data_IF_063001881895
#
_entry.id   IF_063001881895
#
_cell.length_a   1.000
_cell.length_b   1.000
_cell.length_c   1.000
_cell.angle_alpha   90.00
_cell.angle_beta   90.00
_cell.angle_gamma   90.00
#
_symmetry.space_group_name_H-M   'P 1'
#
loop_
_entity.id
_entity.type
_entity.pdbx_description
1 polymer ?
#
# COMPACT_ATOMS: atom_id res chain seq x y z
N UNK A 1 24.28 0.26 -6.61
CA UNK A 1 23.45 1.44 -8.23
C UNK A 1 22.57 2.27 -7.73
N UNK A 2 23.30 3.44 -7.56
CA UNK A 2 22.34 4.24 -6.63
C UNK A 2 21.30 5.32 -7.21
N UNK A 3 20.08 4.68 -6.40
CA UNK A 3 19.20 5.61 -7.15
C UNK A 3 19.22 7.01 -6.97
N UNK A 4 19.07 7.75 -7.79
CA UNK A 4 18.81 9.08 -7.54
C UNK A 4 17.46 10.19 -7.64
N UNK A 5 16.78 10.49 -6.81
CA UNK A 5 15.44 11.43 -7.51
C UNK A 5 15.65 12.32 -7.64
N UNK A 6 14.75 13.03 -8.78
CA UNK A 6 14.98 14.24 -8.89
C UNK A 6 13.92 14.93 -8.55
N UNK A 7 13.62 16.04 -8.00
CA UNK A 7 13.08 16.74 -7.22
C UNK A 7 13.05 18.11 -7.94
N UNK A 8 11.78 19.05 -7.84
CA UNK A 8 11.50 20.24 -9.11
C UNK A 8 12.63 21.40 -8.62
N UNK A 9 13.45 21.78 -7.38
CA UNK A 9 14.10 22.31 -7.01
C UNK A 9 15.80 22.50 -7.02
N UNK A 10 15.81 20.79 -8.47
CA UNK A 10 17.31 20.61 -8.75
C UNK A 10 18.58 19.95 -7.45
N UNK A 11 17.64 20.10 -5.97
CA UNK A 11 18.16 19.28 -4.65
C UNK A 11 17.96 17.68 -4.88
N UNK A 12 18.81 16.75 -5.15
CA UNK A 12 19.03 15.46 -5.04
C UNK A 12 19.21 15.15 -3.74
N UNK A 13 18.05 14.72 -3.11
CA UNK A 13 18.08 14.27 -1.62
C UNK A 13 18.47 12.77 -1.80
N UNK A 14 19.54 12.25 -1.24
CA UNK A 14 19.89 10.45 -1.16
C UNK A 14 18.40 9.68 -0.29
N UNK A 15 18.49 8.86 -0.67
CA UNK A 15 17.28 7.78 0.03
C UNK A 15 17.77 8.24 1.74
N UNK A 16 19.22 8.83 2.19
CA UNK A 16 19.00 9.20 3.84
C UNK A 16 18.86 10.46 4.14
N UNK A 17 18.54 11.28 2.57
CA UNK A 17 18.15 12.54 3.33
C UNK A 17 16.77 12.79 3.71
N UNK A 18 15.57 11.90 2.89
CA UNK A 18 14.33 11.70 3.23
C UNK A 18 14.41 10.62 4.31
N UNK A 19 15.14 9.86 4.41
CA UNK A 19 15.01 8.95 6.11
C UNK A 19 15.12 9.84 6.91
N UNK A 20 15.99 10.84 6.78
CA UNK A 20 16.16 12.35 8.38
C UNK A 20 15.09 13.29 8.47
N UNK A 21 14.90 13.18 7.20
CA UNK A 21 13.24 14.22 7.16
C UNK A 21 12.58 13.87 7.38
N UNK A 22 12.17 12.10 7.47
CA UNK A 22 10.67 11.64 7.96
C UNK A 22 10.89 11.41 9.24
N UNK A 23 12.09 11.31 9.38
CA UNK A 23 12.65 10.87 11.29
C UNK A 23 12.25 11.79 11.85
N UNK A 24 12.48 13.05 11.51
CA UNK A 24 12.27 14.23 11.75
C UNK A 24 10.65 14.81 12.11
N UNK A 25 10.25 14.02 11.18
CA UNK A 25 8.80 14.30 11.14
C UNK A 25 7.82 13.81 12.27
N UNK A 26 8.64 12.52 12.19
CA UNK A 26 7.90 11.34 13.35
C UNK A 26 8.17 12.12 14.54
N UNK A 27 9.24 12.21 14.83
CA UNK A 27 9.32 13.44 16.28
C UNK A 27 8.60 14.40 16.43
N UNK A 28 8.22 15.48 15.07
CA UNK A 28 7.72 16.58 15.51
C UNK A 28 6.27 15.65 15.86
N UNK A 29 5.67 14.88 14.92
CA UNK A 29 4.00 14.64 15.13
C UNK A 29 3.93 13.82 16.55
N UNK A 30 5.18 13.05 17.31
CA UNK A 30 5.25 12.03 18.16
C UNK A 30 5.23 13.73 19.77
N UNK A 31 5.67 14.86 19.64
CA UNK A 31 5.97 15.91 20.26
C UNK A 31 4.40 16.54 20.26
N UNK A 32 4.21 16.65 19.08
CA UNK A 32 2.53 17.84 19.35
C UNK A 32 1.69 17.01 19.58
N UNK A 33 1.24 15.70 18.90
CA UNK A 33 0.07 14.70 19.25
C UNK A 33 -0.21 14.41 20.54
N UNK A 34 1.45 13.93 20.82
CA UNK A 34 1.83 13.25 22.45
C UNK A 34 1.50 11.69 22.08
N UNK A 35 1.46 11.22 21.08
CA UNK A 35 1.43 9.81 20.96
C UNK A 35 3.21 9.29 20.63
N UNK A 36 2.90 7.96 20.61
CA UNK A 36 4.49 7.28 20.33
C UNK A 36 4.49 6.52 18.92
N UNK A 37 4.83 6.87 17.70
CA UNK A 37 4.97 5.98 16.58
C UNK A 37 5.31 4.66 16.93
N UNK A 38 4.99 3.83 16.47
CA UNK A 38 5.73 2.61 16.16
C UNK A 38 6.30 2.13 15.56
N UNK A 39 5.99 2.34 14.35
CA UNK A 39 6.40 2.44 12.82
C UNK A 39 5.97 3.30 11.98
N UNK A 40 7.19 3.63 10.61
CA UNK A 40 6.81 4.46 9.81
C UNK A 40 7.26 3.66 8.15
N UNK A 41 6.83 3.58 7.14
CA UNK A 41 6.98 3.12 5.90
C UNK A 41 6.82 3.86 4.94
N UNK A 42 6.82 3.96 3.50
CA UNK A 42 6.74 4.31 2.53
C UNK A 42 5.62 3.51 2.13
N UNK A 43 4.60 3.93 1.69
CA UNK A 43 3.70 3.27 0.68
C UNK A 43 3.01 4.06 -0.78
N UNK A 44 2.68 3.54 -1.89
CA UNK A 44 1.90 3.92 -2.77
C UNK A 44 3.77 3.41 -4.01
N UNK A 45 2.73 4.60 -4.68
CA UNK A 45 4.22 4.25 -6.10
C UNK A 45 5.88 4.10 -5.42
N UNK A 46 6.10 4.60 -4.94
CA UNK A 46 7.84 4.00 -4.44
C UNK A 46 7.50 3.17 -3.59
N UNK A 47 7.10 3.18 -3.02
CA UNK A 47 7.46 1.46 -2.25
C UNK A 47 6.92 0.02 -3.13
N UNK A 48 5.67 0.71 -4.35
CA UNK A 48 5.76 -0.17 -5.10
C UNK A 48 6.38 -0.64 -6.63
N UNK A 49 7.81 0.04 -6.57
CA UNK A 49 8.82 0.33 -7.68
C UNK A 49 8.78 0.87 -9.08
N UNK A 50 7.40 1.46 -8.76
CA UNK A 50 7.12 2.46 -10.15
C UNK A 50 7.06 3.85 -10.25
N UNK A 51 7.64 4.26 -8.98
CA UNK A 51 7.52 6.23 -8.99
C UNK A 51 8.22 6.40 -9.81
N UNK A 52 7.58 8.06 -10.36
CA UNK A 52 8.07 8.60 -11.37
C UNK A 52 8.88 9.67 -10.34
N UNK A 53 9.74 11.07 -11.31
CA UNK A 53 10.36 11.55 -10.64
C UNK A 53 9.61 12.47 -9.53
N UNK A 54 8.29 12.75 -9.72
CA UNK A 54 7.34 13.77 -9.78
C UNK A 54 6.84 13.25 -8.67
N UNK A 55 6.63 11.95 -8.67
CA UNK A 55 5.42 11.13 -7.39
C UNK A 55 6.01 11.73 -5.83
N UNK A 56 4.97 12.24 -5.58
CA UNK A 56 4.92 12.52 -3.79
C UNK A 56 5.54 10.85 -2.74
N UNK A 57 5.45 11.33 -1.94
CA UNK A 57 6.02 10.38 -0.75
C UNK A 57 4.50 10.15 0.63
N UNK A 58 4.32 8.67 -0.04
CA UNK A 58 3.39 8.18 0.51
C UNK A 58 3.24 7.46 2.06
N UNK A 59 4.05 9.00 3.42
CA UNK A 59 4.31 8.42 4.83
C UNK A 59 3.03 7.67 5.26
N UNK A 60 3.08 6.28 5.39
CA UNK A 60 2.17 5.91 6.38
C UNK A 60 2.46 5.24 7.80
N UNK A 61 2.01 5.62 8.99
CA UNK A 61 2.91 5.14 10.05
C UNK A 61 1.26 4.31 10.97
N UNK A 62 1.84 3.76 12.42
CA UNK A 62 0.78 3.37 13.10
C UNK A 62 1.49 3.89 14.46
N UNK A 63 0.62 4.45 15.14
CA UNK A 63 0.91 4.96 16.61
C UNK A 63 0.17 4.39 17.79
N UNK A 64 0.49 4.72 18.96
CA UNK A 64 0.21 4.29 20.51
C UNK A 64 -0.33 5.82 21.04
N UNK A 65 -1.29 5.63 21.45
CA UNK A 65 -1.96 6.97 22.86
C UNK A 65 -1.31 6.45 24.00
N UNK A 66 -0.69 7.20 24.98
CA UNK A 66 -1.42 7.05 26.36
C UNK A 66 -2.72 6.21 26.85
N UNK A 67 -2.48 5.40 27.59
CA UNK A 67 -3.31 4.76 28.16
C UNK A 67 -4.72 5.34 28.21
N UNK A 68 -4.45 6.52 29.20
CA UNK A 68 -5.56 7.38 29.34
C UNK A 68 -6.29 8.01 28.62
N UNK A 69 -5.67 8.12 27.33
CA UNK A 69 -6.07 8.57 26.45
C UNK A 69 -7.60 7.43 25.53
N UNK A 70 -6.93 6.60 25.86
CA UNK A 70 -8.29 4.99 25.11
C UNK A 70 -9.63 5.08 26.46
N UNK A 71 -9.48 5.82 27.95
CA UNK A 71 -9.84 5.74 28.45
C UNK A 71 -11.31 6.99 28.70
N UNK A 72 -10.83 8.14 27.86
CA UNK A 72 -11.50 9.28 27.69
C UNK A 72 -13.14 8.52 27.28
N UNK A 73 -14.49 9.62 27.61
CA UNK A 73 -15.40 9.53 27.40
C UNK A 73 -15.98 10.13 25.80
N UNK A 74 -14.93 10.80 25.64
CA UNK A 74 -14.66 11.42 24.25
C UNK A 74 -14.40 10.82 23.34
N UNK A 75 -14.73 10.45 22.13
CA UNK A 75 -13.95 9.56 20.94
C UNK A 75 -12.74 10.59 20.70
N UNK A 76 -11.19 10.07 20.60
CA UNK A 76 -10.08 10.44 19.92
C UNK A 76 -10.05 10.21 18.84
N UNK A 77 -9.92 11.49 17.64
CA UNK A 77 -9.42 11.27 16.45
C UNK A 77 -8.45 9.84 16.52
N UNK A 78 -8.73 8.75 15.14
CA UNK A 78 -8.26 7.47 15.25
C UNK A 78 -7.13 7.79 14.20
N UNK A 79 -6.95 9.08 13.20
CA UNK A 79 -6.09 9.44 12.38
C UNK A 79 -5.46 10.92 12.68
N UNK A 80 -4.14 10.51 12.39
CA UNK A 80 -3.07 11.64 11.98
C UNK A 80 -2.68 12.16 10.48
N UNK A 81 -3.14 13.20 10.20
CA UNK A 81 -2.75 13.39 8.74
C UNK A 81 -1.64 14.86 8.98
N UNK A 82 -0.59 14.97 8.27
CA UNK A 82 0.39 15.63 8.93
C UNK A 82 0.71 16.06 7.58
N UNK A 83 1.36 16.99 6.65
CA UNK A 83 2.13 17.79 5.80
C UNK A 83 1.44 17.24 4.54
N UNK A 84 0.25 17.23 4.49
CA UNK A 84 -0.49 17.05 3.03
C UNK A 84 0.12 17.97 1.46
N UNK A 85 0.99 17.98 1.49
CA UNK A 85 1.15 18.71 -0.12
C UNK A 85 1.71 18.22 -0.72
N UNK A 86 2.25 18.60 -2.02
CA UNK A 86 2.39 18.15 -3.10
C UNK A 86 3.49 17.03 -3.29
N UNK A 87 4.43 17.19 -1.94
CA UNK A 87 5.83 16.22 -2.16
C UNK A 87 5.61 15.47 -1.08
N UNK A 88 5.24 15.10 -0.02
CA UNK A 88 4.58 14.63 1.19
C UNK A 88 3.30 14.67 1.83
N UNK A 89 2.75 13.25 1.57
CA UNK A 89 1.19 12.66 2.13
C UNK A 89 1.73 11.57 3.55
N UNK A 90 1.83 12.39 4.97
CA UNK A 90 2.26 11.92 5.94
C UNK A 90 0.61 11.57 6.41
N UNK A 91 0.41 10.13 6.60
CA UNK A 91 -0.92 9.46 7.06
C UNK A 91 -0.99 8.58 8.48
N UNK A 92 -1.12 8.79 9.46
CA UNK A 92 -1.04 7.60 10.29
C UNK A 92 -2.42 6.83 11.44
N UNK A 93 -2.48 5.91 11.77
CA UNK A 93 -3.55 4.88 12.36
C UNK A 93 -3.14 4.76 13.70
N UNK A 94 -4.11 5.42 14.66
CA UNK A 94 -4.20 5.11 16.11
C UNK A 94 -4.07 3.30 16.27
N UNK A 95 -3.26 3.17 16.82
CA UNK A 95 -3.31 1.02 16.98
C UNK A 95 -4.70 0.61 17.05
N UNK A 96 -5.76 0.65 17.84
CA UNK A 96 -6.57 0.72 18.24
C UNK A 96 -7.38 0.37 16.58
N UNK A 97 -7.69 1.69 16.04
CA UNK A 97 -8.19 1.70 14.61
C UNK A 97 -7.24 0.51 14.02
N UNK A 98 -5.99 0.38 14.03
CA UNK A 98 -4.91 -0.33 13.33
C UNK A 98 -5.35 -2.25 13.52
N UNK A 99 -5.59 -2.38 14.99
CA UNK A 99 -5.99 -3.69 15.13
C UNK A 99 -7.47 -4.00 14.81
N UNK A 100 -8.26 -2.94 14.97
CA UNK A 100 -9.76 -3.65 14.33
C UNK A 100 -10.16 -3.95 12.81
N UNK A 101 -8.81 -2.96 12.26
CA UNK A 101 -8.96 -3.11 10.81
C UNK A 101 -7.94 -4.09 10.39
N UNK A 102 -6.99 -5.14 11.26
CA UNK A 102 -6.66 -6.02 11.07
C UNK A 102 -7.55 -7.29 11.77
N UNK A 103 -8.70 -7.20 12.38
CA UNK A 103 -9.69 -8.06 12.46
C UNK A 103 -10.46 -8.46 11.14
N UNK A 104 -10.73 -7.22 10.58
CA UNK A 104 -11.66 -7.41 9.26
C UNK A 104 -10.75 -7.72 8.03
N UNK A 105 -9.17 -8.20 8.75
CA UNK A 105 -8.46 -8.31 7.55
C UNK A 105 -7.87 -7.08 6.16
N UNK A 106 -8.11 -6.18 6.58
CA UNK A 106 -7.98 -5.14 5.83
C UNK A 106 -6.75 -4.95 5.33
N UNK A 107 -6.09 -5.50 3.89
CA UNK A 107 -4.58 -5.87 3.05
C UNK A 107 -4.22 -4.47 3.34
N UNK A 108 -4.38 -3.27 3.76
CA UNK A 108 -3.57 -1.94 3.73
C UNK A 108 -2.37 -2.15 4.69
N UNK A 109 -2.76 -3.12 6.04
CA UNK A 109 -1.24 -3.36 7.20
C UNK A 109 -1.05 -4.30 6.90
N UNK A 110 -1.26 -5.18 6.00
CA UNK A 110 0.01 -6.00 5.42
C UNK A 110 0.75 -5.77 4.10
N UNK A 111 0.37 -4.81 3.82
CA UNK A 111 0.78 -3.90 2.55
C UNK A 111 2.03 -2.91 3.78
N UNK A 112 1.45 -2.21 4.55
CA UNK A 112 2.75 -1.06 5.34
C UNK A 112 3.52 -2.08 5.67
N UNK A 113 3.36 -3.23 6.40
CA UNK A 113 4.04 -4.13 7.16
C UNK A 113 5.14 -5.02 6.20
N UNK A 114 4.64 -5.17 5.02
CA UNK A 114 5.50 -5.55 3.51
C UNK A 114 6.29 -4.86 3.09
N UNK A 115 6.42 -3.28 3.63
CA UNK A 115 6.41 -2.45 2.41
C UNK A 115 8.45 -2.48 2.51
N UNK A 116 8.90 -2.29 1.33
CA UNK A 116 10.44 -2.78 1.33
C UNK A 116 11.38 -1.56 1.41
N UNK A 117 10.90 -0.19 1.76
CA UNK A 117 11.41 1.54 2.35
C UNK A 117 10.44 1.61 3.85
N UNK A 118 11.33 1.42 4.76
CA UNK A 118 11.05 1.36 6.21
C UNK A 118 11.92 2.42 6.93
N UNK A 119 10.99 3.67 6.88
CA UNK A 119 11.74 4.77 7.36
C UNK A 119 12.00 4.43 8.88
N UNK A 120 11.14 4.48 10.00
CA UNK A 120 11.28 3.99 10.87
C UNK A 120 10.51 2.85 11.74
N UNK A 121 10.96 1.70 12.24
CA UNK A 121 10.66 1.31 13.67
C UNK A 121 10.76 0.79 14.64
N UNK A 122 10.37 0.15 15.63
CA UNK A 122 10.32 0.12 17.25
C UNK A 122 10.27 -1.52 17.34
N UNK A 123 10.81 -1.54 18.34
CA UNK A 123 10.21 -3.33 19.15
C UNK A 123 9.11 -3.66 19.35
N UNK A 124 8.07 -2.28 19.44
CA UNK A 124 6.61 -2.64 19.74
C UNK A 124 6.05 -3.13 18.32
N UNK A 125 6.25 -2.70 17.26
CA UNK A 125 5.91 -3.04 15.87
C UNK A 125 6.39 -4.82 15.61
N UNK A 126 7.37 -5.27 16.40
CA UNK A 126 7.60 -6.22 15.72
C UNK A 126 6.31 -7.65 16.15
N UNK A 127 5.79 -7.26 17.89
CA UNK A 127 5.00 -7.63 18.39
C UNK A 127 2.91 -7.53 17.72
N UNK A 128 3.67 -6.47 16.84
CA UNK A 128 2.29 -6.12 15.88
C UNK A 128 2.22 -6.84 14.45
N UNK A 129 3.90 -7.33 14.26
CA UNK A 129 4.19 -7.96 12.93
C UNK A 129 3.65 -9.77 12.95
N UNK A 130 3.91 -10.10 14.81
CA UNK A 130 3.72 -11.25 15.03
C UNK A 130 2.90 -11.89 14.35
N UNK A 131 1.46 -11.03 14.87
CA UNK A 131 -0.14 -11.20 14.63
C UNK A 131 -0.63 -11.16 13.65
N UNK A 132 -0.24 -10.74 12.64
CA UNK A 132 -0.87 -10.08 11.14
C UNK A 132 -1.12 -11.61 10.38
N UNK A 133 -0.41 -12.70 10.89
CA UNK A 133 -0.77 -13.76 9.88
C UNK A 133 -1.89 -14.79 10.66
N UNK A 134 -2.21 -14.58 11.46
CA UNK A 134 -3.20 -15.22 12.21
C UNK A 134 -4.96 -14.44 11.60
N UNK A 135 -4.81 -13.46 11.35
CA UNK A 135 -5.84 -12.14 10.61
C UNK A 135 -5.68 -12.32 9.19
N UNK A 136 -4.79 -12.88 8.90
CA UNK A 136 -5.00 -13.09 6.92
C UNK A 136 -6.08 -13.63 6.45
N UNK A 137 -7.19 -12.75 5.63
CA UNK A 137 -8.07 -13.74 4.72
C UNK A 137 -7.67 -13.42 3.32
N UNK A 138 -7.77 -14.85 2.52
CA UNK A 138 -7.71 -14.70 1.35
C UNK A 138 -8.51 -13.78 0.65
N UNK A 139 -10.16 -14.43 0.95
CA UNK A 139 -11.30 -13.85 0.38
C UNK A 139 -11.46 -11.79 0.60
N UNK A 140 -11.30 -11.85 2.07
CA UNK A 140 -11.50 -10.22 2.16
C UNK A 140 -10.35 -9.36 1.45
N UNK A 141 -9.36 -9.88 0.97
CA UNK A 141 -8.15 -9.79 0.35
C UNK A 141 -8.51 -9.64 -0.99
N UNK A 142 -8.54 -10.81 -1.70
CA UNK A 142 -9.10 -10.45 -3.48
C UNK A 142 -10.42 -9.50 -3.38
N UNK A 143 -11.33 -9.45 -2.54
CA UNK A 143 -12.48 -8.34 -2.68
C UNK A 143 -11.96 -7.21 -3.00
N UNK A 144 -10.69 -6.76 -1.82
CA UNK A 144 -10.02 -5.51 -1.88
C UNK A 144 -9.35 -4.79 -3.17
N UNK A 145 -8.66 -5.93 -3.56
CA UNK A 145 -7.67 -5.97 -4.87
C UNK A 145 -8.73 -5.85 -6.01
N UNK A 146 -10.09 -6.97 -5.88
CA UNK A 146 -11.01 -6.84 -6.97
C UNK A 146 -11.29 -5.16 -7.17
N UNK A 147 -12.15 -4.78 -5.75
CA UNK A 147 -12.34 -3.08 -6.13
C UNK A 147 -11.39 -1.98 -6.29
N UNK A 148 -9.89 -2.49 -5.77
CA UNK A 148 -8.99 -1.82 -6.30
C UNK A 148 -9.16 -1.78 -8.01
N UNK A 149 -8.84 -2.90 -8.46
CA UNK A 149 -9.08 -3.19 -10.27
C UNK A 149 -9.89 -2.24 -10.95
N UNK A 150 -11.20 -2.94 -10.34
CA UNK A 150 -12.58 -1.94 -10.65
C UNK A 150 -12.89 -0.97 -11.10
N UNK A 151 -12.55 -0.01 -9.75
CA UNK A 151 -12.38 1.44 -9.48
C UNK A 151 -11.42 1.96 -10.59
N UNK A 152 -9.94 1.39 -10.89
CA UNK A 152 -9.31 1.92 -11.81
C UNK A 152 -9.72 1.58 -13.11
N UNK A 153 -10.48 0.98 -13.44
CA UNK A 153 -10.36 -0.26 -15.33
C UNK A 153 -11.32 0.88 -15.69
N UNK A 154 -12.03 2.13 -15.08
CA UNK A 154 -12.68 2.72 -15.77
C UNK A 154 -12.38 3.29 -17.08
N UNK A 155 -11.30 4.32 -16.95
CA UNK A 155 -10.78 4.73 -18.11
C UNK A 155 -10.26 3.60 -18.72
N UNK A 156 -10.66 2.55 -18.71
CA UNK A 156 -9.82 1.29 -19.70
C UNK A 156 -11.78 1.24 -20.42
N UNK A 157 -12.43 1.13 -20.06
CA UNK A 157 -13.99 0.61 -20.53
C UNK A 157 -14.37 2.12 -22.13
N UNK A 158 -13.48 3.67 -21.37
CA UNK A 158 -13.71 3.96 -22.40
C UNK A 158 -12.89 4.01 -23.94
N UNK A 159 -13.41 3.24 -24.64
CA UNK A 159 -12.44 2.45 -26.22
C UNK A 159 -12.11 3.82 -26.70
N UNK A 160 -13.33 4.99 -26.73
CA UNK A 160 -13.02 5.95 -27.72
C UNK A 160 -11.67 6.94 -26.96
N UNK A 161 -11.53 6.35 -26.09
CA UNK A 161 -10.50 7.30 -25.49
C UNK A 161 -8.78 6.65 -26.21
N UNK A 162 -8.13 7.32 -26.95
CA UNK A 162 -7.27 6.87 -28.14
C UNK A 162 -6.05 6.72 -26.63
N UNK A 163 -6.08 7.39 -25.12
CA UNK A 163 -4.58 7.34 -24.93
C UNK A 163 -5.36 7.16 -22.88
N UNK A 164 -4.39 6.08 -22.22
CA UNK A 164 -4.78 5.93 -20.79
C UNK A 164 -3.60 6.51 -19.77
N UNK A 165 -3.70 6.98 -19.03
CA UNK A 165 -2.84 7.24 -17.99
C UNK A 165 -1.73 6.52 -17.48
N UNK A 166 -0.61 6.23 -17.58
CA UNK A 166 0.14 5.48 -17.69
C UNK A 166 0.39 4.43 -16.21
N UNK A 167 -0.13 5.48 -15.32
CA UNK A 167 -0.57 5.11 -13.33
C UNK A 167 -1.00 4.12 -13.61
N UNK A 168 -2.64 4.44 -14.37
CA UNK A 168 -4.00 3.26 -14.30
C UNK A 168 -3.32 2.01 -14.49
N UNK A 169 -2.45 1.76 -16.12
CA UNK A 169 -2.04 0.47 -15.86
C UNK A 169 -1.64 -0.36 -15.01
N UNK A 170 -0.52 0.19 -13.92
CA UNK A 170 0.19 -0.03 -12.89
C UNK A 170 -0.76 -0.86 -11.71
N UNK A 171 -1.67 0.24 -11.42
CA UNK A 171 -2.65 0.21 -10.01
C UNK A 171 -3.67 -1.33 -10.49
N UNK A 172 -4.12 -1.22 -11.48
CA UNK A 172 -4.88 -2.63 -12.28
C UNK A 172 -4.09 -3.53 -12.35
N UNK A 173 -2.86 -3.72 -12.99
CA UNK A 173 -1.94 -5.05 -12.93
C UNK A 173 -1.47 -5.10 -11.55
N UNK A 174 -0.79 -4.69 -10.89
CA UNK A 174 -0.85 -4.48 -9.53
C UNK A 174 -1.54 -5.40 -9.14
N UNK A 175 -2.90 -4.58 -8.78
CA UNK A 175 -4.30 -5.31 -8.22
C UNK A 175 -4.16 -6.98 -8.65
N UNK A 176 -4.06 -7.22 -9.84
CA UNK A 176 -4.65 -8.36 -10.43
C UNK A 176 -3.86 -9.29 -10.20
N UNK A 177 -2.13 -9.03 -10.14
CA UNK A 177 -1.13 -10.20 -9.70
C UNK A 177 -1.20 -10.16 -8.42
N UNK A 178 -1.58 -9.62 -7.75
CA UNK A 178 -2.08 -9.68 -6.16
C UNK A 178 -3.11 -10.30 -6.19
N UNK A 179 -3.86 -10.19 -6.60
CA UNK A 179 -5.12 -11.49 -6.60
C UNK A 179 -4.32 -12.81 -7.19
N UNK A 180 -4.19 -12.81 -8.14
CA UNK A 180 -3.23 -13.75 -8.37
C UNK A 180 -2.41 -14.79 -7.62
N UNK A 181 -1.58 -14.11 -6.85
CA UNK A 181 -0.91 -14.64 -6.03
C UNK A 181 -1.37 -15.03 -4.32
N UNK A 182 -2.61 -14.44 -4.09
CA UNK A 182 -3.58 -14.90 -2.97
C UNK A 182 -4.23 -16.38 -3.32
N UNK A 183 -4.44 -16.36 -4.59
CA UNK A 183 -5.34 -17.25 -5.05
C UNK A 183 -4.49 -19.01 -5.24
N UNK A 184 -3.04 -18.31 -5.84
CA UNK A 184 -2.00 -19.45 -5.57
C UNK A 184 -0.73 -19.78 -4.76
N UNK A 185 -0.89 -19.01 -4.02
CA UNK A 185 0.17 -18.95 -2.64
C UNK A 185 -0.69 -19.04 -1.60
N UNK A 186 -1.95 -18.40 -1.00
CA UNK A 186 -2.24 -18.42 -0.24
C UNK A 186 -1.96 -17.06 0.67
N UNK A 187 -0.89 -16.55 0.43
CA UNK A 187 -0.16 -15.19 1.74
C UNK A 187 -0.88 -14.52 0.91
N UNK A 188 -0.23 -12.67 1.77
CA UNK A 188 0.06 -11.99 1.83
C UNK A 188 0.85 -11.37 0.16
N UNK A 189 0.45 -10.72 -0.68
CA UNK A 189 1.25 -10.67 -1.51
C UNK A 189 2.56 -9.45 -1.66
N UNK A 190 3.28 -9.60 -2.43
CA UNK A 190 4.35 -8.85 -2.11
C UNK A 190 4.26 -7.63 -2.67
N UNK A 191 5.09 -6.18 -1.71
CA UNK A 191 4.37 -4.77 -2.40
C UNK A 191 5.14 -4.49 -3.86
N UNK A 192 6.16 -4.68 -4.04
CA UNK A 192 6.76 -4.90 -5.01
C UNK A 192 6.12 -4.96 -6.41
N UNK A 193 6.04 -4.61 -7.31
CA UNK A 193 5.36 -4.76 -8.37
C UNK A 193 6.44 -5.54 -9.02
N UNK A 194 7.30 -5.24 -9.79
CA UNK A 194 8.54 -6.27 -10.34
C UNK A 194 8.75 -7.67 -9.29
N UNK A 195 8.05 -7.90 -8.49
CA UNK A 195 8.57 -9.25 -7.53
C UNK A 195 7.08 -9.96 -8.28
N UNK A 196 5.82 -9.30 -8.40
CA UNK A 196 4.98 -10.10 -8.75
C UNK A 196 4.64 -9.78 -9.86
N UNK A 197 4.91 -9.16 -11.07
CA UNK A 197 5.62 -9.23 -12.18
C UNK A 197 6.10 -10.80 -12.70
N UNK A 198 7.43 -10.65 -12.05
CA UNK A 198 8.22 -12.03 -12.29
C UNK A 198 7.20 -13.43 -12.12
N UNK A 199 6.83 -12.88 -11.18
CA UNK A 199 5.98 -13.52 -10.36
C UNK A 199 4.92 -14.63 -11.03
N UNK A 200 3.79 -13.23 -11.56
CA UNK A 200 2.64 -13.84 -12.17
C UNK A 200 1.84 -13.05 -13.41
N UNK A 201 2.87 -12.71 -13.75
CA UNK A 201 2.49 -11.98 -15.05
C UNK A 201 2.84 -12.84 -16.40
N UNK A 202 1.96 -13.22 -17.58
CA UNK A 202 2.22 -14.20 -18.09
C UNK A 202 3.93 -13.32 -19.27
N UNK A 203 4.74 -14.11 -19.90
CA UNK A 203 5.80 -13.97 -20.80
C UNK A 203 5.61 -12.85 -21.60
N UNK A 204 4.53 -13.18 -22.28
CA UNK A 204 4.21 -12.44 -23.37
C UNK A 204 3.90 -11.16 -23.14
N UNK A 205 3.33 -10.85 -21.98
CA UNK A 205 3.61 -9.10 -21.69
C UNK A 205 4.28 -8.82 -20.89
N UNK A 206 5.41 -9.12 -20.46
CA UNK A 206 6.59 -8.40 -20.09
C UNK A 206 6.77 -7.78 -20.38
N UNK A 207 7.18 -7.93 -21.97
CA UNK A 207 7.68 -6.88 -22.61
C UNK A 207 7.20 -5.33 -22.73
N UNK A 208 5.42 -5.78 -22.99
CA UNK A 208 4.30 -4.60 -22.70
C UNK A 208 4.95 -4.18 -21.35
N UNK A 209 5.01 -4.56 -20.37
CA UNK A 209 5.26 -3.63 -19.43
C UNK A 209 6.39 -2.97 -19.09
N UNK A 210 7.33 -3.62 -19.34
CA UNK A 210 8.64 -2.97 -19.27
C UNK A 210 8.78 -2.01 -20.14
N UNK A 211 8.42 -1.89 -21.11
CA UNK A 211 8.56 -0.64 -22.38
C UNK A 211 7.54 0.25 -21.41
N UNK A 212 6.48 0.02 -21.09
CA UNK A 212 5.53 1.29 -20.07
C UNK A 212 6.43 1.59 -18.87
N UNK A 213 7.08 0.15 -18.22
CA UNK A 213 8.03 1.01 -16.62
C UNK A 213 8.98 1.99 -17.27
N UNK A 214 9.63 1.28 -18.75
CA UNK A 214 10.58 2.68 -19.26
C UNK A 214 10.47 3.74 -19.45
N UNK A 215 8.98 4.17 -20.04
CA UNK A 215 8.28 5.44 -20.56
C UNK A 215 7.59 6.08 -19.12
N UNK A 216 8.00 5.59 -17.94
CA UNK A 216 7.87 6.32 -16.95
C UNK A 216 8.77 6.82 -15.71
N UNK A 217 10.24 6.16 -16.36
CA UNK A 217 11.17 6.49 -15.49
C UNK A 217 11.76 8.17 -16.03
N UNK A 218 10.86 8.26 -16.99
CA UNK A 218 11.89 9.81 -17.73
C UNK A 218 10.56 11.06 -17.17
N UNK A 219 9.54 10.62 -16.97
CA UNK A 219 8.37 11.48 -17.44
C UNK A 219 7.07 11.73 -15.96
N UNK A 220 6.62 12.93 -15.88
CA UNK A 220 5.63 13.30 -15.56
C UNK A 220 4.31 12.04 -15.25
N UNK A 221 3.70 11.86 -13.64
CA UNK A 221 2.85 11.31 -13.47
C UNK A 221 1.63 11.54 -14.72
N UNK A 222 0.97 12.13 -14.95
CA UNK A 222 0.09 12.91 -16.35
C UNK A 222 0.22 12.09 -17.45
N UNK A 223 1.30 11.73 -17.75
CA UNK A 223 1.85 11.08 -18.88
C UNK A 223 0.80 10.24 -19.40
N UNK A 224 0.04 10.53 -20.68
CA UNK A 224 -1.23 9.69 -21.20
C UNK A 224 -0.15 8.66 -22.32
N UNK A 225 -0.21 7.27 -22.55
CA UNK A 225 -0.23 6.54 -23.43
C UNK A 225 -0.86 5.90 -24.45
N UNK A 226 -0.82 5.59 -25.74
CA UNK A 226 -1.47 5.08 -26.70
C UNK A 226 -1.90 3.79 -25.66
N UNK A 227 -2.78 3.43 -26.19
CA UNK A 227 -3.66 1.92 -25.33
C UNK A 227 -2.82 0.72 -25.90
N UNK A 228 -2.47 -0.28 -25.17
CA UNK A 228 -1.75 -1.39 -24.99
C UNK A 228 -2.80 -2.92 -25.58
N UNK A 229 -3.42 -2.84 -26.52
CA UNK A 229 -4.21 -3.76 -26.56
C UNK A 229 -4.38 -4.89 -26.12
N UNK A 230 -2.95 -5.69 -25.98
CA UNK A 230 -2.62 -7.02 -25.05
C UNK A 230 -3.16 -7.36 -23.58
N UNK A 231 -2.67 -5.66 -23.56
CA UNK A 231 -2.47 -5.71 -21.51
C UNK A 231 -4.24 -5.42 -21.79
N UNK A 232 -5.09 -4.09 -22.48
CA UNK A 232 -6.43 -4.13 -22.00
C UNK A 232 -7.53 -5.40 -22.10
N UNK A 233 -6.71 -6.25 -22.99
CA UNK A 233 -7.78 -7.69 -23.09
C UNK A 233 -7.28 -8.62 -22.12
N UNK A 234 -5.83 -8.42 -21.59
CA UNK A 234 -5.85 -8.98 -19.88
C UNK A 234 -6.61 -8.71 -18.87
N UNK A 235 -6.33 -7.29 -18.82
CA UNK A 235 -7.18 -6.52 -17.86
C UNK A 235 -8.25 -6.78 -17.66
N UNK A 236 -9.33 -6.61 -18.91
CA UNK A 236 -10.78 -7.19 -18.72
C UNK A 236 -11.08 -8.14 -18.43
N UNK A 237 -10.56 -9.23 -18.90
CA UNK A 237 -10.71 -10.92 -18.49
C UNK A 237 -10.43 -11.20 -16.88
N UNK A 238 -9.52 -10.38 -16.19
CA UNK A 238 -8.91 -11.25 -15.06
C UNK A 238 -10.02 -10.64 -14.11
N UNK A 239 -10.14 -9.03 -14.23
CA UNK A 239 -11.11 -8.69 -13.44
C UNK A 239 -12.92 -8.83 -13.09
N UNK A 240 -12.99 -9.58 -14.59
CA UNK A 240 -13.99 -10.03 -14.26
C UNK A 240 -14.49 -11.79 -13.59
N UNK A 241 -13.05 -12.58 -13.77
CA UNK A 241 -12.47 -13.68 -12.94
C UNK A 241 -12.19 -13.58 -11.37
N UNK A 242 -11.67 -12.58 -11.34
CA UNK A 242 -11.20 -11.82 -9.60
C UNK A 242 -12.57 -11.91 -9.22
N UNK A 243 -13.95 -11.22 -9.60
CA UNK A 243 -14.85 -11.17 -8.87
C UNK A 243 -15.51 -12.53 -9.02
N UNK A 244 -15.74 -13.60 -9.46
CA UNK A 244 -16.12 -14.80 -9.58
C UNK A 244 -15.12 -15.64 -9.09
N UNK A 245 -14.14 -15.72 -8.94
CA UNK A 245 -13.58 -16.17 -7.62
C UNK A 245 -13.85 -15.60 -5.87
N UNK A 246 -13.61 -14.37 -6.34
CA UNK A 246 -13.74 -13.88 -4.67
C UNK A 246 -15.22 -13.99 -4.34
N UNK A 247 -16.16 -13.99 -5.09
CA UNK A 247 -17.68 -14.85 -4.57
C UNK A 247 -17.70 -16.31 -4.40
N UNK A 248 -16.92 -16.74 -4.94
CA UNK A 248 -17.09 -18.34 -4.57
C UNK A 248 -16.29 -18.93 -3.48
N UNK A 249 -15.34 -17.99 -3.31
CA UNK A 249 -14.30 -18.88 -2.18
C UNK A 249 -15.02 -18.48 -1.07
N UNK A 250 -15.31 -19.76 -0.20
CA UNK A 250 -16.05 -19.87 1.31
C UNK A 250 -14.97 -19.36 2.55
N UNK A 251 -15.43 -17.90 2.69
CA UNK A 251 -14.48 -17.62 4.13
C UNK A 251 -14.52 -18.77 5.16
N UNK A 252 -12.99 -19.39 5.85
CA UNK A 252 -12.66 -19.96 6.37
C UNK A 252 -12.61 -20.01 8.25
N UNK A 253 -12.27 -18.67 8.11
CA UNK A 253 -11.77 -18.08 8.79
C UNK A 253 -13.17 -17.40 9.98
N UNK A 254 -13.30 -17.56 11.50
CA UNK A 254 -13.58 -16.74 12.32
C UNK A 254 -12.63 -15.95 12.95
N UNK A 255 -12.76 -14.39 13.37
CA UNK A 255 -11.48 -13.92 13.88
C UNK A 255 -12.10 -14.00 15.35
N UNK A 256 -11.27 -13.89 16.47
CA UNK A 256 -10.74 -13.64 17.61
C UNK A 256 -10.65 -12.49 18.23
N UNK A 257 -11.09 -11.25 19.17
CA UNK A 257 -10.66 -10.48 19.68
C UNK A 257 -10.02 -10.47 20.38
N UNK A 258 -9.73 -11.75 21.52
CA UNK A 258 -9.13 -12.04 22.72
C UNK A 258 -7.33 -11.77 22.24
N UNK A 259 -6.88 -12.53 21.16
CA UNK A 259 -4.97 -11.71 20.53
C UNK A 259 -5.32 -10.33 20.36
N UNK A 260 -5.85 -9.68 19.86
CA UNK A 260 -5.52 -8.22 19.71
C UNK A 260 -5.50 -7.20 20.99
N UNK A 261 -6.60 -7.55 21.75
CA UNK A 261 -7.10 -6.77 22.97
C UNK A 261 -5.94 -7.17 23.57
N UNK A 262 -5.06 -8.61 24.02
CA UNK A 262 -3.86 -9.19 24.43
C UNK A 262 -2.70 -7.97 24.43
N UNK A 263 -2.97 -8.13 22.96
CA UNK A 263 -1.87 -6.97 22.27
C UNK A 263 -1.84 -5.66 22.40
N UNK A 264 -2.95 -4.89 22.13
CA UNK A 264 -3.19 -3.92 22.23
C UNK A 264 -2.81 -3.62 23.41
N UNK A 265 -3.49 -4.48 24.56
CA UNK A 265 -3.13 -4.24 26.10
C UNK A 265 -1.65 -3.92 26.53
N UNK A 266 -0.38 -4.86 25.86
CA UNK A 266 0.64 -5.45 26.05
C UNK A 266 1.33 -3.52 25.93
N UNK A 267 0.66 -3.19 24.63
CA UNK A 267 1.71 -2.15 23.20
C UNK A 267 1.41 -0.89 24.04
N UNK A 268 -0.30 -0.43 24.79
CA UNK A 268 -0.17 0.74 25.30
C UNK A 268 0.28 0.60 26.72
N UNK A 269 0.86 0.14 27.62
CA UNK A 269 1.73 0.12 28.55
C UNK A 269 2.67 1.01 28.90
#
# INVERSE_FOLDING_TARGET
MLLLIKYATGVVMMISDMQMLVSKKIKEIEARENVEVMMAVESGSRAWDFASPDSDYDIRFIYVRRATDYLKLEAQRDVIEWQLDETLDISGWDLQKALKLLYRSNPTLFEWASSPIVYYQSPKFEQFKEILPQYFSKKKSLYHYWHMANTNQREFLNVELAQVKIKKYFYVLRAILASQWILEEGTNPPMRFAELVAAKLPQELQPAVAKLLAQKVDVPELKRVARVPELDEYIASHISQMEQQAQTMNELQQNDWEPLDTLFMSLIK
#
